data_IF_235765604862
#
_entry.id   IF_235765604862
#
_cell.length_a   1.000
_cell.length_b   1.000
_cell.length_c   1.000
_cell.angle_alpha   90.00
_cell.angle_beta   90.00
_cell.angle_gamma   90.00
#
_symmetry.space_group_name_H-M   'P 1'
#
loop_
_entity.id
_entity.type
_entity.pdbx_description
1 polymer ?
#
# COMPACT_ATOMS: atom_id res chain seq x y z
N UNK A 1 -9.40 -11.52 10.62
CA UNK A 1 -8.25 -11.51 9.60
C UNK A 1 -7.46 -10.12 9.69
N UNK A 2 -6.10 -10.35 10.25
CA UNK A 2 -4.52 -9.23 10.35
C UNK A 2 -3.72 -9.82 9.18
N UNK A 3 -3.86 -8.52 8.08
CA UNK A 3 -2.71 -9.06 7.33
C UNK A 3 -2.07 -7.85 7.32
N UNK A 4 -0.54 -8.02 6.39
CA UNK A 4 0.11 -6.81 6.43
C UNK A 4 0.33 -6.23 5.15
N UNK A 5 0.34 -4.79 5.00
CA UNK A 5 0.32 -4.32 3.66
C UNK A 5 1.78 -4.44 3.20
N UNK A 6 2.05 -4.97 1.75
CA UNK A 6 3.21 -5.23 1.10
C UNK A 6 3.90 -4.03 -0.13
N UNK A 7 2.66 -2.69 0.23
CA UNK A 7 3.55 -1.76 -0.58
C UNK A 7 2.71 -1.59 -1.80
N UNK A 8 1.50 -2.87 -2.39
CA UNK A 8 1.12 -3.02 -3.64
C UNK A 8 -0.26 -2.95 -3.73
N UNK A 9 -0.30 -2.04 -4.57
CA UNK A 9 -1.98 -1.58 -4.43
C UNK A 9 -2.20 -1.49 -6.24
N UNK A 10 -3.67 -1.42 -6.90
CA UNK A 10 -4.36 -1.71 -7.82
C UNK A 10 -5.31 -0.80 -7.86
N UNK A 11 -4.90 0.58 -8.50
CA UNK A 11 -6.26 1.12 -8.69
C UNK A 11 -7.24 1.18 -10.01
N UNK A 12 -8.57 0.73 -10.05
CA UNK A 12 -9.26 1.16 -10.95
C UNK A 12 -9.12 2.69 -11.48
N UNK A 13 -9.52 3.20 -13.13
CA UNK A 13 -9.78 4.31 -13.41
C UNK A 13 -10.93 5.31 -12.48
N UNK A 14 -11.47 4.83 -12.09
CA UNK A 14 -13.01 5.40 -11.35
C UNK A 14 -12.27 5.68 -9.63
N UNK A 15 -11.20 4.59 -9.05
CA UNK A 15 -10.49 4.01 -7.87
C UNK A 15 -9.61 5.42 -8.05
N UNK A 16 -8.87 5.18 -8.87
CA UNK A 16 -7.61 6.20 -9.04
C UNK A 16 -8.62 7.71 -9.11
N UNK A 17 -9.30 8.28 -9.55
CA UNK A 17 -10.10 9.39 -9.55
C UNK A 17 -10.32 9.83 -8.18
N UNK A 18 -11.30 8.76 -7.55
CA UNK A 18 -11.59 8.83 -6.22
C UNK A 18 -10.57 9.27 -5.42
N UNK A 19 -9.24 8.52 -5.26
CA UNK A 19 -8.29 8.89 -4.71
C UNK A 19 -7.99 10.00 -4.73
N UNK A 20 -7.45 10.60 -5.99
CA UNK A 20 -7.21 12.13 -6.71
C UNK A 20 -7.68 13.21 -5.90
N UNK A 21 -9.16 13.07 -6.08
CA UNK A 21 -10.55 13.78 -5.82
C UNK A 21 -10.55 13.82 -3.75
N UNK A 22 -9.91 13.01 -3.29
CA UNK A 22 -10.02 12.82 -2.02
C UNK A 22 -8.67 13.53 -1.36
N UNK A 23 -7.94 13.10 -1.77
CA UNK A 23 -6.39 13.72 -1.39
C UNK A 23 -6.25 15.08 -1.74
N UNK A 24 -6.84 15.46 -2.90
CA UNK A 24 -6.68 17.39 -3.11
C UNK A 24 -8.02 18.08 -1.86
N UNK A 25 -9.10 17.17 -1.58
CA UNK A 25 -9.82 17.99 -0.98
C UNK A 25 -9.59 17.79 0.49
N UNK A 26 -8.39 17.02 1.04
CA UNK A 26 -7.88 16.80 2.20
C UNK A 26 -6.88 17.70 2.31
N UNK A 27 -5.77 18.06 1.42
CA UNK A 27 -4.79 18.65 1.00
C UNK A 27 -5.70 20.58 1.64
N UNK A 28 -6.75 20.65 0.92
CA UNK A 28 -7.31 22.05 1.82
C UNK A 28 -8.01 22.27 2.67
N UNK A 29 -8.22 20.97 3.04
CA UNK A 29 -9.20 21.66 4.71
C UNK A 29 -8.62 20.68 5.43
N UNK A 30 -7.77 19.69 5.55
CA UNK A 30 -7.55 18.65 6.99
C UNK A 30 -6.24 19.55 7.18
N UNK A 31 -6.60 19.91 8.83
CA UNK A 31 -5.55 19.54 9.40
C UNK A 31 -5.21 18.98 10.74
N UNK A 32 -4.01 18.65 11.61
CA UNK A 32 -3.89 18.13 12.21
C UNK A 32 -3.67 16.40 11.93
N UNK A 33 -3.16 15.74 12.66
CA UNK A 33 -3.55 14.05 12.45
C UNK A 33 -4.41 13.68 11.04
N UNK A 34 -3.87 12.75 10.83
CA UNK A 34 -4.48 12.02 9.63
C UNK A 34 -4.37 10.09 10.22
N UNK A 35 -4.95 9.93 10.22
CA UNK A 35 -5.17 8.60 10.64
C UNK A 35 -4.14 8.28 11.79
N UNK A 36 -3.17 7.22 11.32
CA UNK A 36 -1.92 7.42 12.44
C UNK A 36 -0.48 7.77 11.98
N UNK A 37 -0.97 9.20 11.15
CA UNK A 37 0.53 10.22 11.11
C UNK A 37 0.10 11.02 12.08
N UNK A 38 1.12 12.09 12.01
CA UNK A 38 1.15 13.27 12.95
C UNK A 38 0.34 14.88 11.73
N UNK A 39 0.37 14.38 10.65
CA UNK A 39 0.08 15.01 9.95
C UNK A 39 -0.62 14.38 8.29
N UNK A 40 -1.19 15.21 7.43
CA UNK A 40 -1.09 14.82 5.85
C UNK A 40 -0.20 14.41 5.58
N UNK A 41 1.10 15.73 5.08
CA UNK A 41 1.93 15.97 4.81
C UNK A 41 3.19 14.03 4.91
N UNK A 42 2.72 13.65 6.25
CA UNK A 42 3.93 12.94 7.15
C UNK A 42 2.91 11.57 6.92
N UNK A 43 1.72 10.98 6.18
CA UNK A 43 1.13 10.56 5.75
C UNK A 43 1.97 9.51 5.19
N UNK A 44 1.30 8.02 4.76
CA UNK A 44 1.51 6.83 4.32
C UNK A 44 0.26 6.38 3.75
N UNK A 45 0.39 5.28 2.58
CA UNK A 45 -0.19 4.92 1.71
C UNK A 45 -1.62 4.28 2.26
N UNK A 46 -1.37 3.61 3.82
CA UNK A 46 -2.18 2.75 4.08
C UNK A 46 -3.08 3.84 5.15
N UNK A 47 -2.85 5.07 5.24
CA UNK A 47 -3.49 6.03 5.64
C UNK A 47 -4.45 6.49 5.02
N UNK A 48 -4.27 6.32 3.52
CA UNK A 48 -5.20 7.17 2.52
C UNK A 48 -5.88 5.71 2.16
N UNK A 49 -5.32 4.34 2.06
CA UNK A 49 -6.76 3.40 2.52
C UNK A 49 -7.21 3.64 3.32
N UNK A 50 -7.28 3.60 4.57
CA UNK A 50 -8.00 3.84 5.68
C UNK A 50 -9.45 4.89 5.56
N UNK A 51 -8.72 6.11 4.87
CA UNK A 51 -9.15 7.24 4.60
C UNK A 51 -10.44 7.14 3.35
N UNK A 52 -10.36 6.23 2.42
CA UNK A 52 -11.04 5.61 1.68
C UNK A 52 -12.08 4.19 2.02
N UNK A 53 -11.79 3.55 3.23
CA UNK A 53 -12.24 2.73 3.18
C UNK A 53 -13.60 3.65 4.27
N UNK A 54 -12.94 4.30 5.56
CA UNK A 54 -13.85 5.42 6.40
C UNK A 54 -15.02 5.56 5.22
N UNK A 55 -14.77 6.36 4.41
CA UNK A 55 -16.10 7.15 3.15
C UNK A 55 -16.74 5.94 2.85
N UNK A 56 -16.25 4.70 2.43
CA UNK A 56 -17.53 3.33 2.11
C UNK A 56 -17.04 3.00 0.92
N UNK A 57 -15.84 3.77 0.44
CA UNK A 57 -14.98 2.99 -1.28
C UNK A 57 -14.59 2.00 -0.96
N UNK A 58 -15.35 0.92 -2.13
CA UNK A 58 -14.94 -1.01 -1.74
C UNK A 58 -13.17 -0.93 -2.09
N UNK A 59 -12.29 -1.35 -0.93
CA UNK A 59 -11.44 -1.85 -1.14
C UNK A 59 -11.04 -3.42 -0.47
N UNK A 60 -10.97 -3.85 -1.75
CA UNK A 60 -10.42 -5.43 -1.29
C UNK A 60 -9.23 -5.84 -1.07
N UNK A 61 -9.01 -6.79 -0.36
CA UNK A 61 -7.38 -7.08 0.04
C UNK A 61 -7.23 -8.42 -0.50
N UNK A 62 -5.88 -8.21 -1.07
CA UNK A 62 -5.71 -9.52 -1.76
C UNK A 62 -4.32 -10.44 -1.04
N UNK A 63 -5.15 -11.51 -0.42
CA UNK A 63 -4.04 -12.27 0.71
C UNK A 63 -2.81 -12.85 -0.41
N UNK A 64 -2.31 -12.66 0.28
CA UNK A 64 -0.91 -13.58 -0.18
C UNK A 64 -0.12 -14.52 0.70
N UNK A 65 0.02 -16.07 0.97
CA UNK A 65 0.32 -16.79 1.06
C UNK A 65 1.79 -17.88 1.22
N UNK A 66 1.61 -17.24 -0.25
CA UNK A 66 3.26 -17.93 -1.21
C UNK A 66 4.36 -16.79 -0.63
N UNK A 67 5.27 -17.19 -1.37
CA UNK A 67 6.65 -16.59 -0.90
C UNK A 67 6.58 -15.40 -1.36
N UNK A 68 7.27 -14.77 -0.16
CA UNK A 68 7.30 -12.84 -0.76
C UNK A 68 8.71 -12.80 -0.03
N UNK A 69 9.33 -11.47 -0.55
CA UNK A 69 10.14 -10.79 0.45
C UNK A 69 10.21 -9.00 0.35
N UNK A 70 10.68 -8.27 1.08
CA UNK A 70 11.05 -7.08 0.86
C UNK A 70 12.88 -7.17 0.63
N UNK A 71 13.19 -6.43 -0.28
CA UNK A 71 14.92 -6.35 -0.78
C UNK A 71 14.94 -4.58 -0.29
N UNK A 72 15.71 -4.92 0.52
CA UNK A 72 16.13 -3.37 1.56
C UNK A 72 17.59 -2.70 1.23
N UNK A 73 17.96 -3.87 1.66
CA UNK A 73 19.53 -4.18 2.16
C UNK A 73 20.08 -5.66 0.38
N UNK A 74 21.60 -5.74 0.42
CA UNK A 74 22.18 -6.43 0.01
C UNK A 74 21.99 -7.85 0.10
N UNK A 75 21.58 -7.87 2.12
CA UNK A 75 21.67 -8.95 2.42
C UNK A 75 20.50 -9.45 1.91
N UNK A 76 19.38 -8.54 1.98
CA UNK A 76 18.00 -9.05 1.54
C UNK A 76 18.10 -9.61 0.22
N UNK A 77 18.67 -8.80 -1.19
CA UNK A 77 18.80 -9.53 -2.35
C UNK A 77 19.46 -10.91 -2.68
N UNK A 78 20.49 -11.33 -1.51
CA UNK A 78 21.15 -12.54 -1.35
C UNK A 78 19.92 -13.29 -0.77
N UNK A 79 19.20 -13.09 0.02
CA UNK A 79 18.20 -14.14 0.80
C UNK A 79 17.41 -14.65 -0.30
N UNK A 80 16.71 -13.21 -1.10
CA UNK A 80 16.03 -13.38 -2.04
C UNK A 80 16.35 -14.25 -3.44
N UNK A 81 17.63 -14.15 -4.15
CA UNK A 81 17.63 -15.55 -4.97
C UNK A 81 18.08 -16.72 -4.35
N UNK A 82 18.00 -17.08 -3.10
CA UNK A 82 17.99 -17.99 -2.72
C UNK A 82 16.59 -19.00 -2.50
N UNK A 83 15.60 -17.82 -1.76
CA UNK A 83 14.07 -18.20 -1.90
C UNK A 83 13.36 -18.80 -3.20
N UNK A 84 13.71 -17.53 -4.54
CA UNK A 84 13.38 -17.47 -5.89
C UNK A 84 14.05 -18.02 -6.71
N UNK A 85 15.24 -18.74 -6.81
CA UNK A 85 16.41 -19.44 -7.35
C UNK A 85 15.28 -20.31 -8.60
N UNK A 86 14.38 -21.06 -8.14
CA UNK A 86 13.71 -22.05 -9.36
C UNK A 86 12.46 -21.24 -9.78
N UNK A 87 12.58 -19.88 -9.95
CA UNK A 87 11.56 -18.86 -10.37
C UNK A 87 11.70 -17.98 -11.34
N UNK A 88 13.72 -17.78 -11.38
CA UNK A 88 14.12 -17.65 -12.65
C UNK A 88 14.02 -18.26 -14.19
N UNK A 89 13.74 -19.41 -14.13
CA UNK A 89 14.37 -20.58 -14.94
C UNK A 89 12.62 -20.55 -15.99
N UNK A 90 11.59 -19.69 -15.07
CA UNK A 90 10.64 -19.63 -16.09
C UNK A 90 10.37 -18.41 -16.88
N UNK A 91 10.84 -17.30 -16.43
CA UNK A 91 10.56 -16.11 -17.39
C UNK A 91 11.58 -15.88 -18.46
#
# INVERSE_FOLDING_TARGET
NIGEFLGVMRLSSKGSNLFLKRFSELKQSHAGTFHNSPSLKQSILPDMIQELIDLGINVEPVMISEKWLEIDTLQDLEIARKVFANINHRI
#
